data_IF_450042271104
#
_entry.id   IF_450042271104
#
_cell.length_a   1.000
_cell.length_b   1.000
_cell.length_c   1.000
_cell.angle_alpha   90.00
_cell.angle_beta   90.00
_cell.angle_gamma   90.00
#
_symmetry.space_group_name_H-M   'P 1'
#
loop_
_entity.id
_entity.type
_entity.pdbx_description
1 polymer ?
#
# COMPACT_ATOMS: atom_id res chain seq x y z
N UNK A 1 -1.39 -11.70 15.80
CA UNK A 1 -1.53 -12.69 14.77
C UNK A 1 -3.29 -13.80 15.60
N UNK A 2 -2.62 -14.06 17.33
CA UNK A 2 -3.75 -14.43 18.30
C UNK A 2 -5.04 -13.93 18.04
N UNK A 3 -5.41 -12.99 18.11
CA UNK A 3 -6.82 -12.80 18.41
C UNK A 3 -7.50 -12.74 17.51
N UNK A 4 -7.14 -13.00 16.13
CA UNK A 4 -8.00 -13.21 14.82
C UNK A 4 -7.65 -14.38 13.89
N UNK A 5 -6.62 -15.58 14.76
CA UNK A 5 -6.46 -16.33 13.78
C UNK A 5 -6.38 -16.31 12.29
N UNK A 6 -4.94 -15.33 11.92
CA UNK A 6 -4.65 -15.20 10.84
C UNK A 6 -3.88 -15.89 10.09
N UNK A 7 -4.18 -16.54 8.93
CA UNK A 7 -3.41 -18.02 8.20
C UNK A 7 -2.14 -16.91 7.59
N UNK A 8 -2.72 -15.74 6.53
CA UNK A 8 -1.92 -15.54 5.90
C UNK A 8 -1.90 -13.81 5.75
N UNK A 9 -0.87 -13.38 5.81
CA UNK A 9 -0.60 -11.90 4.95
C UNK A 9 0.12 -11.59 4.11
N UNK A 10 -0.83 -10.16 3.33
CA UNK A 10 -0.31 -10.21 2.01
C UNK A 10 0.11 -8.31 1.79
N UNK A 11 1.04 -8.14 1.66
CA UNK A 11 1.11 -7.09 1.53
C UNK A 11 0.82 -6.64 0.08
N UNK A 12 0.74 -5.70 -0.24
CA UNK A 12 -0.06 -5.39 -1.77
C UNK A 12 1.03 -4.22 -2.69
N UNK A 13 2.16 -3.95 -1.87
CA UNK A 13 3.41 -3.20 -1.99
C UNK A 13 3.74 -1.65 -1.70
N UNK A 14 4.67 -1.14 -1.50
CA UNK A 14 5.25 0.11 -1.51
C UNK A 14 5.52 0.34 -0.01
N UNK A 15 6.48 -1.08 0.26
CA UNK A 15 6.79 -1.59 1.41
C UNK A 15 8.18 -0.18 1.38
N UNK A 16 8.79 0.30 0.20
CA UNK A 16 9.53 1.40 0.11
C UNK A 16 8.76 2.41 -0.11
N UNK A 17 9.48 4.04 0.04
CA UNK A 17 8.62 4.97 -0.41
C UNK A 17 9.59 6.11 0.10
N UNK A 18 8.67 6.24 1.51
CA UNK A 18 8.09 7.63 2.34
C UNK A 18 9.02 7.86 3.34
N UNK A 19 9.34 7.10 3.97
CA UNK A 19 9.51 7.07 6.11
C UNK A 19 10.49 6.06 6.04
N UNK A 20 11.35 6.53 7.22
CA UNK A 20 12.94 5.90 6.99
C UNK A 20 13.26 4.76 7.41
N UNK A 21 12.27 3.66 7.77
CA UNK A 21 12.06 2.38 8.53
C UNK A 21 12.48 1.38 7.43
N UNK A 22 13.15 1.60 6.30
CA UNK A 22 12.49 0.85 5.06
C UNK A 22 13.26 -0.62 5.76
N UNK A 23 14.59 -0.85 6.31
CA UNK A 23 14.66 -2.03 6.67
C UNK A 23 14.21 -2.59 7.54
N UNK A 24 13.52 -2.16 8.78
CA UNK A 24 12.49 -2.63 9.77
C UNK A 24 11.68 -3.07 9.41
N UNK A 25 10.81 -2.23 8.44
CA UNK A 25 9.89 -3.14 7.70
C UNK A 25 9.57 -3.98 6.82
N UNK A 26 10.96 -4.08 6.14
CA UNK A 26 11.50 -5.78 5.34
C UNK A 26 11.38 -6.54 6.14
N UNK A 27 11.71 -6.27 7.31
CA UNK A 27 12.53 -7.55 8.22
C UNK A 27 11.63 -7.91 9.31
N UNK A 28 10.33 -6.87 9.30
CA UNK A 28 9.59 -7.10 10.15
C UNK A 28 8.26 -8.10 9.04
N UNK A 29 8.06 -8.00 7.82
CA UNK A 29 7.35 -8.34 6.58
C UNK A 29 7.98 -10.26 6.75
N UNK A 30 9.62 -10.21 6.02
CA UNK A 30 10.02 -11.32 6.36
C UNK A 30 9.66 -12.49 7.44
N UNK A 31 9.80 -11.90 9.15
CA UNK A 31 9.23 -12.38 9.83
C UNK A 31 8.25 -12.75 10.11
N UNK A 32 7.51 -12.44 9.51
CA UNK A 32 6.16 -12.56 9.32
C UNK A 32 5.78 -13.57 8.09
N UNK A 33 6.68 -13.87 7.20
CA UNK A 33 6.35 -15.15 6.03
C UNK A 33 5.53 -14.00 5.43
N UNK A 34 5.31 -12.70 4.89
CA UNK A 34 4.07 -11.74 4.22
C UNK A 34 4.44 -12.18 2.70
N UNK A 35 3.60 -12.29 2.27
CA UNK A 35 3.64 -12.45 0.45
C UNK A 35 3.43 -10.90 0.19
N UNK A 36 4.35 -10.43 -0.53
CA UNK A 36 5.03 -9.21 -0.60
C UNK A 36 4.39 -8.91 -2.23
N UNK A 37 3.72 -8.16 -2.57
CA UNK A 37 3.69 -7.56 -4.25
C UNK A 37 4.18 -6.16 -4.38
N UNK A 38 5.08 -5.89 -5.27
CA UNK A 38 5.96 -5.16 -5.76
C UNK A 38 5.03 -3.77 -6.09
N UNK A 39 5.37 -2.87 -5.57
CA UNK A 39 4.93 -1.20 -5.57
C UNK A 39 5.51 -0.78 -6.37
N UNK A 40 5.52 0.88 -6.62
CA UNK A 40 5.72 0.89 -7.52
C UNK A 40 7.07 2.06 -7.60
N UNK A 41 6.81 2.29 -6.04
CA UNK A 41 7.75 2.78 -5.16
C UNK A 41 9.01 1.73 -4.97
N UNK A 42 8.95 0.13 -4.50
CA UNK A 42 9.40 -0.90 -4.83
C UNK A 42 10.47 -0.53 -5.66
N UNK A 43 10.25 -0.79 -7.04
CA UNK A 43 10.56 -0.95 -7.74
C UNK A 43 11.80 0.14 -8.68
N UNK A 44 11.48 1.44 -7.78
CA UNK A 44 12.56 2.96 -7.86
C UNK A 44 13.56 2.19 -6.66
N UNK A 45 13.39 1.18 -5.71
CA UNK A 45 14.21 1.00 -4.86
C UNK A 45 15.35 -0.03 -5.76
N UNK A 46 14.42 -1.27 -6.42
CA UNK A 46 15.55 -2.03 -6.85
C UNK A 46 16.22 -1.89 -7.78
N UNK A 47 15.42 -0.86 -9.12
CA UNK A 47 16.07 -0.57 -9.80
C UNK A 47 17.38 0.66 -9.93
N UNK A 48 16.92 1.38 -9.14
CA UNK A 48 18.03 2.30 -8.88
C UNK A 48 17.26 3.65 -9.54
N UNK A 49 15.63 3.86 -9.98
CA UNK A 49 15.00 4.88 -10.78
C UNK A 49 14.55 6.02 -10.04
N UNK A 50 14.51 6.92 -10.16
CA UNK A 50 13.54 7.62 -9.68
C UNK A 50 11.96 7.82 -9.75
N UNK A 51 11.15 8.34 -9.19
CA UNK A 51 9.71 8.14 -9.24
C UNK A 51 9.70 9.44 -10.35
N UNK A 52 9.17 9.33 -11.93
CA UNK A 52 8.85 10.27 -12.69
C UNK A 52 7.57 11.39 -12.06
N UNK A 53 6.80 11.26 -11.07
CA UNK A 53 6.04 12.33 -10.94
C UNK A 53 6.30 12.84 -9.32
N UNK A 54 6.91 12.35 -8.68
CA UNK A 54 7.04 13.66 -7.55
C UNK A 54 8.14 13.22 -7.21
N UNK A 55 8.70 15.07 -6.83
CA UNK A 55 10.05 14.86 -6.68
C UNK A 55 10.30 15.24 -4.48
N UNK A 56 9.53 15.05 -4.08
CA UNK A 56 9.22 14.84 -2.68
C UNK A 56 9.23 13.10 -2.46
N UNK A 57 8.25 12.43 -3.28
CA UNK A 57 8.97 11.03 -3.15
C UNK A 57 10.45 10.71 -3.59
N UNK A 58 10.56 11.42 -4.28
CA UNK A 58 12.56 10.93 -4.64
C UNK A 58 13.74 11.66 -3.94
N UNK A 59 13.08 12.63 -2.94
CA UNK A 59 13.53 12.96 -1.99
C UNK A 59 13.73 11.73 -0.82
N UNK A 60 12.73 11.68 -0.63
CA UNK A 60 12.66 10.18 0.38
C UNK A 60 13.61 9.01 -0.16
N UNK A 61 12.83 8.79 -1.31
CA UNK A 61 13.63 7.20 -2.20
C UNK A 61 15.12 7.67 -2.11
N UNK A 62 15.89 8.82 -2.31
CA UNK A 62 17.54 9.21 -2.10
C UNK A 62 17.63 8.84 -0.77
N UNK A 63 17.41 9.04 0.47
CA UNK A 63 17.46 8.17 1.82
C UNK A 63 17.59 6.78 1.56
N UNK A 64 16.25 6.18 1.69
CA UNK A 64 16.18 5.34 1.28
C UNK A 64 17.37 3.87 0.63
N UNK A 65 17.39 4.41 -0.93
CA UNK A 65 18.42 4.05 -1.48
C UNK A 65 19.65 4.12 -0.61
N UNK A 66 20.26 4.91 0.18
CA UNK A 66 21.71 5.40 0.92
C UNK A 66 21.33 4.11 2.30
N UNK A 67 20.61 3.52 2.44
CA UNK A 67 20.50 2.56 4.26
C UNK A 67 19.96 1.22 3.55
N UNK A 68 19.42 1.38 2.72
CA UNK A 68 18.68 -0.03 2.41
C UNK A 68 20.23 -1.27 2.57
N UNK A 69 19.65 -2.08 2.81
CA UNK A 69 21.02 -3.87 2.87
C UNK A 69 20.54 -3.68 2.03
N UNK A 70 21.77 -5.19 1.14
CA UNK A 70 21.63 -5.83 0.25
C UNK A 70 20.77 -7.00 0.48
N UNK A 71 20.68 -7.17 1.82
CA UNK A 71 19.74 -8.60 2.29
C UNK A 71 18.73 -7.92 2.03
N UNK A 72 17.61 -6.94 2.31
CA UNK A 72 16.94 -6.47 1.74
C UNK A 72 16.05 -6.10 0.73
N UNK A 73 16.89 -5.23 0.47
CA UNK A 73 17.03 -4.81 -1.30
C UNK A 73 16.23 -6.41 -1.92
N UNK A 74 17.59 -7.14 -1.75
CA UNK A 74 17.43 -8.71 -2.72
C UNK A 74 16.34 -9.69 -2.14
N UNK A 75 15.47 -9.18 -0.69
CA UNK A 75 14.57 -9.60 -0.38
C UNK A 75 13.00 -9.11 -1.38
N UNK A 76 13.06 -7.79 -1.15
CA UNK A 76 12.10 -6.69 -2.13
C UNK A 76 12.22 -7.48 -3.58
N UNK A 77 13.08 -7.58 -4.18
CA UNK A 77 13.57 -8.14 -5.55
C UNK A 77 12.90 -9.32 -5.88
N UNK A 78 12.20 -10.03 -4.91
CA UNK A 78 11.72 -11.08 -4.52
C UNK A 78 10.02 -11.00 -5.03
N UNK A 79 9.37 -9.42 -4.90
CA UNK A 79 8.04 -9.43 -4.82
C UNK A 79 7.49 -9.70 -6.45
N UNK A 80 6.13 -10.19 -6.11
CA UNK A 80 5.65 -10.41 -7.86
C UNK A 80 4.49 -9.38 -7.99
N UNK A 81 4.36 -8.81 -9.21
CA UNK A 81 3.55 -7.90 -9.78
C UNK A 81 2.09 -8.15 -9.33
N UNK A 82 1.27 -9.71 -9.17
CA UNK A 82 0.39 -9.67 -8.75
C UNK A 82 0.61 -10.96 -8.38
N UNK A 83 -0.97 -11.37 -7.41
CA UNK A 83 -1.24 -12.68 -6.81
C UNK A 83 -2.39 -13.17 -7.39
N UNK A 84 -2.85 -14.53 -7.80
CA UNK A 84 -3.85 -15.01 -7.63
C UNK A 84 -3.97 -16.20 -7.02
N UNK A 85 -5.68 -16.07 -5.51
CA UNK A 85 -5.80 -17.07 -5.17
C UNK A 85 -7.04 -17.81 -4.93
N UNK A 86 -7.33 -18.93 -5.51
CA UNK A 86 -8.68 -18.86 -5.61
C UNK A 86 -9.49 -17.78 -6.58
N UNK A 87 -10.55 -17.38 -5.97
CA UNK A 87 -11.73 -16.30 -6.80
C UNK A 87 -10.68 -15.01 -6.66
N UNK A 88 -9.74 -14.55 -6.14
CA UNK A 88 -9.13 -13.18 -5.50
C UNK A 88 -8.13 -13.19 -6.24
N UNK A 89 -8.12 -11.96 -6.72
CA UNK A 89 -7.10 -11.11 -7.11
C UNK A 89 -6.29 -10.22 -6.71
N UNK A 90 -4.77 -9.98 -6.69
CA UNK A 90 -4.07 -8.71 -5.76
C UNK A 90 -3.05 -8.01 -7.05
N UNK A 91 -3.27 -6.65 -6.86
CA UNK A 91 -2.43 -6.11 -7.61
C UNK A 91 -2.02 -4.49 -6.63
N UNK A 92 -1.06 -4.11 -7.03
CA UNK A 92 -0.27 -2.93 -6.16
C UNK A 92 -1.38 -1.53 -7.10
N UNK A 93 -1.11 -1.27 -8.09
CA UNK A 93 -1.84 -0.38 -8.63
C UNK A 93 -3.03 -0.54 -9.35
N UNK A 94 -3.54 -1.28 -10.47
CA UNK A 94 -4.89 -1.79 -11.39
C UNK A 94 -4.45 -3.09 -12.43
N UNK A 95 -5.36 -3.24 -13.01
CA UNK A 95 -5.21 -4.50 -13.94
C UNK A 95 -4.66 -4.52 -14.96
N UNK A 96 -5.07 -2.91 -15.37
CA UNK A 96 -4.07 -2.53 -16.87
C UNK A 96 -3.05 -2.42 -16.24
N UNK A 97 -2.28 -2.11 -15.36
CA UNK A 97 -1.00 -1.95 -14.52
C UNK A 97 -0.85 -2.33 -13.60
N UNK A 98 -0.85 -3.35 -13.45
CA UNK A 98 -0.31 -3.92 -11.77
C UNK A 98 0.72 -3.24 -11.06
N UNK A 99 1.64 -2.30 -11.58
CA UNK A 99 2.57 -1.25 -10.64
C UNK A 99 2.22 -0.21 -10.43
N UNK A 100 1.76 0.63 -11.59
CA UNK A 100 1.47 2.47 -11.51
C UNK A 100 0.41 2.30 -11.50
N UNK A 101 -0.89 1.82 -11.97
CA UNK A 101 -2.50 2.37 -12.56
C UNK A 101 -3.01 2.65 -11.50
N UNK A 102 -3.62 3.81 -11.05
CA UNK A 102 -4.33 4.89 -9.96
C UNK A 102 -6.11 4.48 -10.51
N UNK A 103 -6.51 3.60 -9.38
CA UNK A 103 -7.91 3.22 -9.56
C UNK A 103 -8.40 4.50 -8.51
N UNK A 104 -8.79 5.72 -9.15
CA UNK A 104 -10.27 6.38 -8.57
C UNK A 104 -11.42 6.65 -8.78
N UNK A 105 -11.34 5.92 -9.88
CA UNK A 105 -12.80 6.05 -10.64
C UNK A 105 -13.24 4.63 -10.91
N UNK A 106 -14.33 3.89 -10.00
CA UNK A 106 -14.48 2.25 -9.78
C UNK A 106 -15.48 2.40 -11.08
N UNK A 107 -15.64 1.71 -11.67
CA UNK A 107 -17.13 0.99 -12.63
C UNK A 107 -16.95 -0.56 -12.46
N UNK A 108 -18.30 -1.11 -12.29
CA UNK A 108 -18.34 -2.56 -12.26
C UNK A 108 -17.52 -3.36 -13.64
N UNK A 109 -17.90 -2.88 -15.10
CA UNK A 109 -17.71 -2.88 -16.24
C UNK A 109 -15.41 -3.23 -16.40
N UNK A 110 -15.26 -2.36 -15.29
CA UNK A 110 -13.71 -2.60 -15.75
C UNK A 110 -13.31 -4.04 -15.15
N UNK A 111 -13.98 -4.60 -13.98
CA UNK A 111 -13.82 -5.95 -13.69
C UNK A 111 -14.70 -7.09 -14.12
N UNK A 112 -15.83 -6.70 -14.65
CA UNK A 112 -16.55 -7.87 -15.93
C UNK A 112 -15.81 -8.72 -16.62
N UNK A 113 -14.54 -8.32 -16.93
CA UNK A 113 -13.53 -8.65 -18.30
C UNK A 113 -12.66 -9.71 -17.37
N UNK A 114 -12.55 -9.85 -16.08
CA UNK A 114 -12.11 -11.28 -15.25
C UNK A 114 -12.98 -12.32 -14.60
N UNK A 115 -12.77 -13.19 -14.48
CA UNK A 115 -13.30 -14.75 -13.81
C UNK A 115 -12.97 -14.30 -12.20
N UNK A 116 -12.27 -13.80 -11.68
CA UNK A 116 -12.41 -13.54 -10.12
C UNK A 116 -13.25 -12.37 -9.66
N UNK A 117 -13.53 -12.85 -8.83
CA UNK A 117 -14.97 -12.38 -7.62
C UNK A 117 -14.38 -11.32 -6.68
N UNK A 118 -13.00 -11.76 -6.16
CA UNK A 118 -12.44 -10.39 -4.85
C UNK A 118 -10.76 -9.77 -5.85
N UNK A 119 -11.19 -8.58 -5.64
CA UNK A 119 -10.28 -7.67 -6.52
C UNK A 119 -9.45 -6.51 -5.34
N UNK A 120 -7.97 -7.02 -4.99
CA UNK A 120 -7.74 -6.01 -3.67
C UNK A 120 -6.23 -5.39 -4.60
N UNK A 121 -6.59 -4.10 -4.24
CA UNK A 121 -5.39 -3.15 -4.82
C UNK A 121 -5.14 -2.00 -4.16
N UNK A 122 -4.24 -1.53 -4.18
CA UNK A 122 -3.16 -0.34 -3.11
C UNK A 122 -3.50 1.13 -3.89
N UNK A 123 -1.74 1.38 -3.65
CA UNK A 123 -1.66 2.56 -4.16
C UNK A 123 -2.29 3.72 -4.01
N UNK A 124 -3.95 3.91 -4.18
CA UNK A 124 -4.21 5.21 -3.95
C UNK A 124 -4.42 5.78 -2.81
N UNK A 125 -3.69 5.12 -1.81
CA UNK A 125 -3.74 4.82 -0.07
C UNK A 125 -5.39 5.37 0.48
N UNK A 126 -6.60 5.43 -0.03
CA UNK A 126 -7.51 5.47 -0.05
C UNK A 126 -8.94 4.56 0.37
N UNK A 127 -9.39 4.13 1.60
CA UNK A 127 -9.72 2.58 1.78
C UNK A 127 -10.91 2.71 1.51
N UNK A 128 -11.23 1.80 0.50
CA UNK A 128 -12.74 1.76 0.42
C UNK A 128 -13.02 0.19 -0.12
N UNK A 129 -14.10 -0.56 0.29
CA UNK A 129 -14.80 -2.03 -0.26
C UNK A 129 -15.99 -1.11 -1.22
N UNK A 130 -16.62 -2.14 -2.16
CA UNK A 130 -17.72 -1.89 -3.32
C UNK A 130 -17.82 -3.40 -3.15
N UNK A 131 -19.15 -3.53 -3.55
CA UNK A 131 -19.99 -4.89 -3.68
C UNK A 131 -20.88 -4.15 -5.29
N UNK A 132 -20.54 -5.47 -6.10
CA UNK A 132 -20.91 -5.00 -7.54
C UNK A 132 -22.28 -6.12 -7.46
N UNK A 133 -23.64 -5.56 -8.28
CA UNK A 133 -24.61 -6.91 -8.74
C UNK A 133 -24.27 -7.59 -9.15
N UNK A 134 -23.31 -7.81 -9.87
CA UNK A 134 -22.46 -9.20 -10.84
C UNK A 134 -21.81 -10.01 -9.34
N UNK A 135 -21.94 -9.65 -7.86
CA UNK A 135 -21.34 -10.17 -7.24
C UNK A 135 -19.47 -10.68 -6.86
N UNK A 136 -19.27 -9.59 -7.54
CA UNK A 136 -17.81 -8.98 -7.81
C UNK A 136 -17.60 -8.26 -6.93
N UNK A 137 -16.46 -7.52 -6.08
CA UNK A 137 -15.75 -6.61 -5.20
C UNK A 137 -14.47 -6.40 -5.60
N UNK A 138 -14.65 -4.80 -5.44
CA UNK A 138 -13.48 -4.29 -5.51
C UNK A 138 -13.05 -3.83 -3.93
N UNK A 139 -11.70 -4.02 -3.85
CA UNK A 139 -11.09 -3.57 -2.23
C UNK A 139 -9.63 -3.10 -1.92
N UNK A 140 -9.65 -1.63 -1.98
CA UNK A 140 -8.52 -1.01 -1.31
C UNK A 140 -8.52 -0.38 0.07
N UNK A 141 -7.72 -1.83 0.89
CA UNK A 141 -7.49 -1.74 2.11
C UNK A 141 -7.12 -0.58 2.70
N UNK A 142 -6.85 0.69 1.75
CA UNK A 142 -5.82 1.73 2.58
C UNK A 142 -4.48 2.01 2.28
N UNK A 143 -4.17 2.70 3.06
CA UNK A 143 -2.52 2.59 3.30
C UNK A 143 -2.24 2.46 4.96
N UNK A 144 -1.20 1.92 5.12
CA UNK A 144 -0.68 1.47 6.56
C UNK A 144 0.76 2.51 6.74
N UNK A 145 1.30 2.89 5.85
CA UNK A 145 1.83 4.12 6.19
C UNK A 145 2.16 5.68 6.18
N UNK A 146 0.68 5.68 4.95
CA UNK A 146 0.57 6.92 4.69
C UNK A 146 -0.59 7.39 4.09
N UNK A 147 -1.73 6.95 4.87
CA UNK A 147 -3.37 7.26 4.59
C UNK A 147 -3.39 8.59 3.70
N UNK A 148 -4.18 8.64 2.73
CA UNK A 148 -4.70 9.97 2.22
C UNK A 148 -5.92 10.24 2.07
N UNK A 149 -6.93 9.75 2.88
CA UNK A 149 -8.43 10.19 3.13
C UNK A 149 -8.68 10.64 4.15
N UNK A 150 -7.88 11.45 4.32
CA UNK A 150 -8.66 12.90 5.55
C UNK A 150 -8.20 11.80 6.89
N UNK A 151 -7.77 10.76 7.18
CA UNK A 151 -7.46 10.25 8.30
C UNK A 151 -6.37 9.35 8.35
N UNK A 152 -5.97 9.61 10.08
CA UNK A 152 -4.35 9.87 9.89
C UNK A 152 -4.38 8.50 10.72
N UNK A 153 -5.08 7.34 11.10
CA UNK A 153 -4.58 6.05 11.60
C UNK A 153 -4.65 5.04 10.16
N UNK A 154 -3.45 4.20 10.41
CA UNK A 154 -3.34 2.93 9.35
C UNK A 154 -4.26 2.14 9.31
N UNK A 155 -4.61 1.91 8.04
CA UNK A 155 -5.81 1.35 7.35
C UNK A 155 -5.28 -0.46 6.49
N UNK A 156 -6.08 -0.93 7.20
CA UNK A 156 -6.12 -2.45 6.68
C UNK A 156 -7.21 -2.88 6.49
N UNK A 157 -7.14 -4.39 5.74
CA UNK A 157 -8.37 -4.99 5.77
C UNK A 157 -8.22 -6.67 6.37
N UNK A 158 -8.85 -7.20 7.03
CA UNK A 158 -9.51 -8.94 7.05
C UNK A 158 -10.13 -9.43 5.75
N UNK A 159 -9.82 -10.49 5.23
CA UNK A 159 -10.67 -11.12 4.17
C UNK A 159 -10.86 -12.47 5.26
N UNK A 160 -11.69 -13.09 4.79
CA UNK A 160 -12.24 -14.33 5.19
C UNK A 160 -12.76 -15.09 3.79
N UNK A 161 -12.15 -15.85 3.22
CA UNK A 161 -12.02 -16.38 1.95
C UNK A 161 -13.20 -17.41 1.59
N UNK A 162 -13.62 -18.35 3.23
CA UNK A 162 -14.33 -19.27 2.91
C UNK A 162 -15.90 -18.26 3.08
N UNK A 163 -15.71 -17.03 3.42
CA UNK A 163 -17.16 -16.86 3.31
C UNK A 163 -17.05 -15.73 2.44
N UNK A 164 -15.73 -15.36 2.21
CA UNK A 164 -15.91 -14.06 1.00
C UNK A 164 -16.03 -12.73 2.09
N UNK A 165 -16.12 -12.55 3.69
CA UNK A 165 -16.21 -11.07 4.18
C UNK A 165 -15.13 -10.37 4.28
N UNK A 166 -15.40 -9.37 3.81
CA UNK A 166 -14.55 -8.27 3.94
C UNK A 166 -14.97 -7.24 5.07
N UNK A 167 -13.60 -7.13 5.48
CA UNK A 167 -13.81 -6.03 7.04
C UNK A 167 -12.75 -4.90 7.16
N UNK A 168 -13.10 -3.92 6.84
CA UNK A 168 -11.88 -2.92 6.53
C UNK A 168 -11.43 -2.31 8.11
N UNK A 169 -10.39 -2.25 8.26
CA UNK A 169 -9.95 -1.89 9.72
C UNK A 169 -8.80 -0.95 9.99
N UNK A 170 -8.76 0.08 10.79
CA UNK A 170 -8.73 0.90 10.92
C UNK A 170 -7.09 0.83 12.09
N UNK A 171 -6.05 1.10 13.04
CA UNK A 171 -5.44 1.23 14.06
C UNK A 171 -4.64 2.74 14.03
N UNK A 172 -4.96 2.89 15.30
CA UNK A 172 -3.40 4.47 15.88
C UNK A 172 -2.59 3.80 15.61
N UNK A 173 -1.12 4.96 15.60
CA UNK A 173 0.33 4.51 15.66
C UNK A 173 0.54 5.55 16.19
N UNK A 174 2.33 5.61 16.34
CA UNK A 174 2.86 7.02 17.03
C UNK A 174 3.21 7.69 15.92
N UNK A 175 2.62 9.04 15.68
CA UNK A 175 3.14 9.55 14.65
C UNK A 175 4.25 10.17 14.96
N UNK A 176 4.44 10.57 15.96
CA UNK A 176 5.50 11.24 16.87
C UNK A 176 6.70 10.69 16.35
N UNK A 177 6.95 9.10 16.55
CA UNK A 177 8.17 8.41 16.26
C UNK A 177 8.50 8.53 14.82
N UNK A 178 7.39 9.01 13.90
CA UNK A 178 8.05 8.71 12.82
C UNK A 178 9.03 10.06 12.53
N UNK A 179 7.90 11.08 12.41
CA UNK A 179 7.92 12.71 12.50
C UNK A 179 9.22 13.04 13.11
N UNK A 180 9.46 12.35 14.56
CA UNK A 180 10.75 12.83 15.19
C UNK A 180 11.72 12.15 14.33
N UNK A 181 11.87 11.00 13.62
CA UNK A 181 13.25 10.33 13.18
C UNK A 181 13.10 10.98 11.86
N UNK A 182 12.30 11.21 11.01
CA UNK A 182 12.06 12.11 9.94
C UNK A 182 12.86 13.47 10.01
N UNK A 183 12.85 14.62 11.16
CA UNK A 183 13.56 15.27 11.73
C UNK A 183 14.83 15.28 12.12
N UNK A 184 14.90 13.73 13.15
CA UNK A 184 16.46 13.66 13.41
C UNK A 184 17.55 13.36 12.07
N UNK A 185 16.74 13.04 10.45
CA UNK A 185 17.55 12.94 9.78
C UNK A 185 17.94 14.41 8.64
N UNK A 186 16.67 15.29 9.12
CA UNK A 186 17.48 16.30 8.38
C UNK A 186 16.13 16.38 7.09
N UNK A 187 15.09 15.90 7.47
CA UNK A 187 13.81 16.23 6.57
C UNK A 187 13.30 17.20 6.91
N UNK A 188 12.29 18.43 6.34
CA UNK A 188 11.59 19.26 6.53
C UNK A 188 10.33 18.78 7.23
N UNK A 189 9.24 19.50 7.51
CA UNK A 189 8.18 18.81 8.08
C UNK A 189 7.33 18.66 7.25
N UNK A 190 7.42 19.51 5.86
CA UNK A 190 6.42 18.85 4.77
C UNK A 190 6.18 17.59 4.44
N UNK A 191 7.65 16.74 4.68
CA UNK A 191 7.75 15.17 4.44
C UNK A 191 6.91 14.51 5.57
N UNK A 192 6.51 14.70 6.81
CA UNK A 192 5.64 14.15 7.77
C UNK A 192 4.61 14.79 8.63
N UNK A 193 4.55 15.92 8.54
CA UNK A 193 3.38 16.67 8.91
C UNK A 193 1.80 16.18 8.27
N UNK A 194 1.92 15.75 6.97
CA UNK A 194 0.76 15.09 6.78
C UNK A 194 0.44 13.69 7.31
N UNK A 195 1.31 13.23 7.48
CA UNK A 195 0.53 11.96 8.29
C UNK A 195 -0.60 12.54 9.91
N UNK A 196 0.29 13.35 10.44
CA UNK A 196 -1.36 14.11 11.75
C UNK A 196 -2.47 14.03 11.02
N UNK A 197 -2.76 14.33 9.68
CA UNK A 197 -4.29 14.63 8.74
C UNK A 197 -4.87 13.71 7.76
N UNK A 198 -3.47 12.49 7.60
CA UNK A 198 -3.86 11.76 6.70
C UNK A 198 -4.03 12.03 5.81
N UNK A 199 -2.91 13.09 4.91
CA UNK A 199 -2.87 13.60 3.42
C UNK A 199 -2.09 13.09 2.71
N UNK A 200 -1.92 12.99 1.41
CA UNK A 200 -0.72 13.57 0.63
C UNK A 200 0.55 14.12 1.10
N UNK A 201 1.84 14.06 0.63
CA UNK A 201 2.93 15.12 1.21
C UNK A 201 2.34 16.51 0.48
N UNK A 202 2.00 17.21 0.67
CA UNK A 202 1.76 18.77 -0.04
C UNK A 202 0.18 18.99 0.37
N UNK A 203 -0.52 18.20 1.67
CA UNK A 203 -2.02 18.41 1.78
C UNK A 203 -3.20 18.09 1.02
N UNK A 204 -2.84 17.46 0.13
CA UNK A 204 -4.45 16.80 -0.36
C UNK A 204 -4.76 15.53 0.14
N UNK A 205 -6.26 15.60 0.36
CA UNK A 205 -7.04 14.58 0.57
C UNK A 205 -7.80 13.73 -0.91
N UNK A 206 -7.23 12.56 -0.85
CA UNK A 206 -7.50 11.73 -1.84
C UNK A 206 -8.96 10.61 -1.68
N UNK A 207 -9.81 10.97 -2.90
CA UNK A 207 -11.03 9.76 -3.09
C UNK A 207 -11.40 9.13 -4.15
N UNK A 208 -12.03 7.93 -3.63
CA UNK A 208 -12.12 7.08 -4.70
C UNK A 208 -13.92 7.17 -4.97
N UNK A 209 -14.10 7.64 -6.14
CA UNK A 209 -15.15 7.56 -6.66
C UNK A 209 -16.17 6.11 -7.07
N UNK A 210 -17.39 5.79 -6.72
CA UNK A 210 -17.94 4.92 -7.60
C UNK A 210 -18.72 5.58 -8.62
N UNK A 211 -18.73 4.70 -10.00
CA UNK A 211 -19.90 5.08 -11.05
C UNK A 211 -21.10 3.97 -10.94
N UNK A 212 -21.63 3.61 -10.64
CA UNK A 212 -22.76 2.48 -10.44
C UNK A 212 -23.19 2.41 -12.12
#
# INVERSE_FOLDING_TARGET
>A
MAQYNIDRVISLGDVSGYYPFINEVIELLEAHNTINLIGNHDRYIIDNTECPRSTSANFCLTYQKSVITDKNRAWLAKSSPSLIIGESSFVHGGWDDPEDEYLYKINASYFERFNEKFFFCGHTHVQKHIQFENGQCFTNPGSVGQPRDGINTAAYCLFDEKTGAIELRRVTYNIDKVANKMKALGFDEKFYSNLYVGTRIGGNIDYISVNL
#
